data_IF_950130700370
#
_entry.id   IF_950130700370
#
_cell.length_a   1.000
_cell.length_b   1.000
_cell.length_c   1.000
_cell.angle_alpha   90.00
_cell.angle_beta   90.00
_cell.angle_gamma   90.00
#
_symmetry.space_group_name_H-M   'P 1'
#
loop_
_entity.id
_entity.type
_entity.pdbx_description
1 polymer ?
#
# COMPACT_ATOMS: atom_id res chain seq x y z
N UNK A 1 4.00 -1.61 18.40
CA UNK A 1 1.99 -1.59 18.87
C UNK A 1 1.91 -1.74 16.91
N UNK A 2 1.04 -1.87 16.39
CA UNK A 2 0.63 -1.82 15.47
C UNK A 2 -0.73 -1.36 15.33
N UNK A 3 -0.88 0.24 14.83
CA UNK A 3 -2.16 0.75 14.63
C UNK A 3 -2.83 0.35 13.14
N UNK A 4 -3.80 0.03 13.08
CA UNK A 4 -4.64 -0.41 11.90
C UNK A 4 -5.41 0.64 11.11
N UNK A 5 -4.82 1.48 10.69
CA UNK A 5 -5.57 2.85 9.73
C UNK A 5 -6.39 2.26 9.01
N UNK A 6 -7.67 3.50 8.56
CA UNK A 6 -8.77 2.76 7.56
C UNK A 6 -8.32 3.30 6.17
N UNK A 7 -8.34 2.63 5.25
CA UNK A 7 -9.04 3.48 3.80
C UNK A 7 -9.79 3.36 3.72
N UNK A 8 -10.04 4.77 3.12
CA UNK A 8 -11.06 5.94 3.31
C UNK A 8 -11.59 6.35 1.28
N UNK A 9 -12.57 6.02 1.26
CA UNK A 9 -13.43 6.66 -0.06
C UNK A 9 -14.42 7.42 -0.16
N UNK A 10 -14.76 8.94 -0.46
CA UNK A 10 -15.16 10.03 -0.63
C UNK A 10 -16.36 9.56 -0.25
N UNK A 11 -16.96 8.16 -0.71
CA UNK A 11 -18.62 8.32 -1.34
C UNK A 11 -19.87 7.96 -0.23
N UNK A 12 -19.02 6.90 0.50
CA UNK A 12 -20.03 6.76 1.71
C UNK A 12 -19.47 6.42 2.98
N UNK A 13 -20.11 7.36 4.51
CA UNK A 13 -20.25 6.62 5.69
C UNK A 13 -19.24 7.33 6.57
N UNK A 14 -19.38 7.61 7.39
CA UNK A 14 -18.45 8.71 8.80
C UNK A 14 -17.90 7.22 9.54
N UNK A 15 -16.29 8.03 9.94
CA UNK A 15 -15.63 7.41 10.95
C UNK A 15 -14.73 8.27 11.48
N UNK A 16 -14.85 8.35 12.45
CA UNK A 16 -13.74 9.53 13.39
C UNK A 16 -12.33 9.64 13.45
N UNK A 17 -11.85 10.31 13.50
CA UNK A 17 -10.38 10.96 12.99
C UNK A 17 -9.83 10.17 14.64
N UNK A 18 -8.56 9.87 15.27
CA UNK A 18 -8.01 10.14 16.10
C UNK A 18 -6.44 10.52 15.59
N UNK A 19 -6.40 11.57 15.84
CA UNK A 19 -5.17 12.40 15.22
C UNK A 19 -4.23 12.13 16.72
N UNK A 20 -3.06 10.97 16.40
CA UNK A 20 -2.19 11.47 17.14
C UNK A 20 -1.04 11.90 16.26
N UNK A 21 -0.64 13.08 16.97
CA UNK A 21 0.31 13.93 16.17
C UNK A 21 1.40 13.43 16.58
N UNK A 22 2.26 12.31 15.93
CA UNK A 22 3.58 12.37 16.18
C UNK A 22 4.24 13.93 15.87
N UNK A 23 5.40 13.96 16.62
CA UNK A 23 6.21 15.52 16.75
C UNK A 23 6.53 15.80 15.42
N UNK A 24 7.12 16.27 14.60
CA UNK A 24 7.38 16.81 13.05
C UNK A 24 9.01 16.54 13.19
N UNK A 25 9.64 16.40 14.34
CA UNK A 25 11.14 15.87 14.43
C UNK A 25 11.12 14.56 14.41
N UNK A 26 12.09 14.59 13.63
CA UNK A 26 12.76 12.74 13.18
C UNK A 26 11.74 12.19 12.24
N UNK A 27 11.29 12.44 10.75
CA UNK A 27 11.29 10.81 10.01
C UNK A 27 12.92 10.81 10.29
N UNK A 28 13.18 9.65 10.28
CA UNK A 28 14.43 9.14 10.63
C UNK A 28 14.97 8.44 8.98
N UNK A 29 16.02 9.28 8.96
CA UNK A 29 16.63 8.74 7.32
C UNK A 29 17.46 7.32 7.54
N UNK A 30 17.17 6.40 7.84
CA UNK A 30 17.83 5.15 8.08
C UNK A 30 17.07 3.71 7.40
N UNK A 31 17.00 3.90 6.52
CA UNK A 31 16.75 2.49 5.84
C UNK A 31 17.13 2.61 4.25
N UNK A 32 17.54 2.26 3.60
CA UNK A 32 18.81 2.22 2.28
C UNK A 32 17.70 3.38 1.06
N UNK A 33 17.78 4.17 0.98
CA UNK A 33 16.65 4.55 -0.48
C UNK A 33 16.92 3.40 -1.84
N UNK A 34 18.10 2.90 -1.67
CA UNK A 34 17.86 1.89 -2.94
C UNK A 34 17.21 0.25 -2.49
N UNK A 35 17.29 -0.14 -0.92
CA UNK A 35 15.77 -1.07 -0.77
C UNK A 35 14.44 -0.62 -1.27
N UNK A 36 14.12 0.34 -0.60
CA UNK A 36 12.86 1.48 -0.71
C UNK A 36 12.49 1.34 -1.90
N UNK A 37 13.12 1.48 -3.32
CA UNK A 37 13.18 1.69 -4.58
C UNK A 37 12.80 0.84 -5.44
N UNK A 38 13.77 -0.87 -4.92
CA UNK A 38 13.24 -2.31 -5.48
C UNK A 38 12.26 -2.60 -4.95
N UNK A 39 12.15 -2.57 -4.00
CA UNK A 39 10.87 -2.84 -2.81
C UNK A 39 9.49 -2.05 -3.63
N UNK A 40 9.40 -1.05 -3.78
CA UNK A 40 8.74 -0.34 -4.31
C UNK A 40 8.13 -0.94 -6.09
N UNK A 41 9.40 -0.99 -6.41
CA UNK A 41 9.17 -1.65 -8.31
C UNK A 41 8.91 -2.65 -8.04
N UNK A 42 9.09 -3.64 -7.30
CA UNK A 42 8.52 -5.22 -6.94
C UNK A 42 6.98 -5.32 -6.48
N UNK A 43 6.51 -4.02 -5.99
CA UNK A 43 5.42 -4.34 -6.05
C UNK A 43 4.31 -3.29 -6.82
N UNK A 44 5.04 -2.56 -7.70
CA UNK A 44 4.09 -1.84 -8.63
C UNK A 44 4.21 -3.15 -9.77
N UNK A 45 4.92 -3.69 -10.25
CA UNK A 45 5.19 -4.69 -11.39
C UNK A 45 4.46 -5.94 -11.21
N UNK A 46 4.07 -6.06 -9.83
CA UNK A 46 2.90 -7.28 -9.29
C UNK A 46 0.97 -6.24 -9.46
N UNK A 47 1.09 -5.40 -9.08
CA UNK A 47 0.02 -4.49 -9.28
C UNK A 47 -0.21 -4.03 -10.61
N UNK A 48 0.45 -3.83 -11.85
CA UNK A 48 0.36 -3.81 -13.33
C UNK A 48 -0.36 -5.04 -13.58
N UNK A 49 -0.55 -6.09 -12.82
CA UNK A 49 -1.63 -7.18 -13.09
C UNK A 49 -3.11 -6.66 -13.08
N UNK A 50 -3.30 -6.12 -12.77
CA UNK A 50 -4.46 -5.16 -12.74
C UNK A 50 -5.16 -3.76 -13.50
N UNK A 51 -4.19 -4.21 -14.89
CA UNK A 51 -4.12 -2.40 -15.59
C UNK A 51 -5.43 -3.35 -16.45
N UNK A 52 -6.55 -2.67 -17.22
CA UNK A 52 -7.13 -2.94 -17.86
C UNK A 52 -8.23 -3.89 -17.42
N UNK A 53 -8.48 -4.65 -15.65
CA UNK A 53 -9.49 -5.04 -15.19
C UNK A 53 -10.89 -3.99 -14.84
N UNK A 54 -12.03 -4.89 -15.14
CA UNK A 54 -12.96 -4.34 -14.59
C UNK A 54 -13.16 -4.52 -13.00
N UNK A 55 -13.27 -3.69 -11.95
CA UNK A 55 -13.67 -3.90 -10.54
C UNK A 55 -14.91 -5.22 -10.85
N UNK A 56 -14.77 -6.04 -9.97
CA UNK A 56 -15.53 -7.59 -9.74
C UNK A 56 -15.34 -7.74 -8.19
N UNK A 57 -16.64 -7.11 -7.50
CA UNK A 57 -17.12 -7.79 -6.50
C UNK A 57 -16.75 -8.73 -5.85
N UNK A 58 -17.17 -9.76 -6.54
CA UNK A 58 -17.06 -11.42 -6.54
C UNK A 58 -16.17 -12.14 -6.17
N UNK A 59 -14.70 -11.21 -7.13
CA UNK A 59 -13.61 -11.73 -7.22
C UNK A 59 -12.44 -10.68 -6.25
N UNK A 60 -12.23 -9.88 -5.97
CA UNK A 60 -11.99 -8.78 -5.10
C UNK A 60 -10.94 -9.66 -4.05
N UNK A 61 -11.74 -10.81 -3.31
CA UNK A 61 -10.98 -11.21 -2.24
C UNK A 61 -9.85 -12.33 -2.70
N UNK A 62 -10.24 -12.48 -3.68
CA UNK A 62 -9.20 -13.38 -4.74
C UNK A 62 -7.83 -12.67 -4.98
N UNK A 63 -8.31 -11.65 -5.31
CA UNK A 63 -7.07 -10.70 -6.18
C UNK A 63 -6.44 -10.29 -4.89
N UNK A 64 -6.88 -9.92 -4.02
CA UNK A 64 -6.64 -9.29 -2.44
C UNK A 64 -5.08 -10.51 -2.21
N UNK A 65 -5.98 -11.56 -2.13
CA UNK A 65 -4.59 -12.87 -1.73
C UNK A 65 -3.94 -13.23 -2.64
N UNK A 66 -3.94 -13.14 -3.87
CA UNK A 66 -3.32 -13.60 -5.03
C UNK A 66 -2.00 -12.19 -4.82
N UNK A 67 -2.26 -11.12 -4.77
CA UNK A 67 -1.18 -9.86 -4.95
C UNK A 67 -0.73 -9.96 -3.56
N UNK A 68 -1.32 -10.23 -2.54
CA UNK A 68 -0.57 -10.21 -1.51
C UNK A 68 0.75 -11.73 -1.15
N UNK A 69 0.17 -12.59 -2.04
CA UNK A 69 1.19 -13.92 -2.02
C UNK A 69 2.45 -13.41 -2.91
N UNK A 70 2.00 -12.64 -3.97
CA UNK A 70 3.00 -12.50 -4.96
C UNK A 70 3.70 -11.15 -4.61
N UNK A 71 3.30 -10.45 -3.96
CA UNK A 71 4.24 -9.64 -3.42
C UNK A 71 5.11 -9.93 -2.15
N UNK A 72 4.78 -10.80 -1.35
CA UNK A 72 5.44 -11.60 -0.33
C UNK A 72 6.84 -11.96 -1.17
N UNK A 73 6.27 -13.11 -2.18
CA UNK A 73 7.08 -13.75 -3.14
C UNK A 73 8.53 -12.98 -3.68
N UNK A 74 8.11 -11.55 -4.18
CA UNK A 74 8.67 -11.21 -4.71
C UNK A 74 9.66 -10.50 -3.58
N UNK A 75 9.31 -10.01 -2.47
CA UNK A 75 10.34 -9.43 -1.49
C UNK A 75 11.29 -10.26 -0.69
N UNK A 76 10.80 -11.43 -0.66
CA UNK A 76 11.64 -12.97 0.14
C UNK A 76 12.35 -13.04 -1.36
N UNK A 77 12.30 -13.02 -2.45
CA UNK A 77 13.51 -12.98 -3.59
C UNK A 77 14.78 -12.03 -3.51
N UNK A 78 14.21 -10.81 -2.74
CA UNK A 78 15.12 -9.78 -2.38
C UNK A 78 16.82 -10.32 -2.00
N UNK A 79 16.47 -11.55 -0.77
CA UNK A 79 17.51 -11.78 -0.06
C UNK A 79 18.05 -11.41 1.19
N UNK A 80 17.27 -10.52 1.87
CA UNK A 80 17.57 -9.58 2.78
C UNK A 80 17.04 -10.17 3.72
N UNK A 81 17.57 -9.81 4.88
CA UNK A 81 17.12 -10.18 6.35
C UNK A 81 16.23 -9.52 7.16
N UNK A 82 15.10 -9.08 6.54
CA UNK A 82 13.69 -8.55 7.34
C UNK A 82 13.07 -9.55 7.03
N UNK A 83 11.95 -9.22 8.56
CA UNK A 83 10.36 -9.76 8.14
C UNK A 83 9.57 -8.75 7.52
N UNK A 84 8.94 -9.09 6.56
CA UNK A 84 7.76 -8.08 5.88
C UNK A 84 6.28 -8.74 6.41
N UNK A 85 5.54 -7.33 6.54
CA UNK A 85 4.13 -8.13 6.61
C UNK A 85 3.29 -6.83 5.43
N UNK A 86 2.65 -7.33 4.60
CA UNK A 86 2.30 -7.08 3.21
C UNK A 86 0.39 -6.85 4.06
N UNK A 87 0.11 -5.16 3.61
CA UNK A 87 -1.13 -5.22 3.94
C UNK A 87 -1.59 -4.51 2.53
N UNK A 88 -2.67 -5.55 2.35
CA UNK A 88 -3.31 -5.37 0.63
C UNK A 88 -4.85 -4.62 0.19
N UNK A 89 -5.09 -3.72 -0.32
CA UNK A 89 -6.22 -3.18 -0.30
C UNK A 89 -6.85 -2.92 -2.10
N UNK A 90 -7.81 -3.01 -2.80
CA UNK A 90 -8.17 -3.32 -3.81
C UNK A 90 -9.57 -2.48 -3.78
N UNK A 91 -9.91 -1.11 -4.60
CA UNK A 91 -11.09 -0.58 -4.32
C UNK A 91 -11.46 -0.54 -6.04
N UNK A 92 -12.91 -0.37 -6.09
CA UNK A 92 -13.40 0.21 -7.20
C UNK A 92 -13.09 1.27 -7.66
N UNK A 93 -12.40 1.80 -8.68
CA UNK A 93 -12.57 3.58 -9.21
C UNK A 93 -14.01 4.11 -9.52
N UNK A 94 -14.03 4.84 -8.36
CA UNK A 94 -15.38 5.63 -8.20
C UNK A 94 -15.24 7.13 -8.56
N UNK A 95 -14.03 7.61 -9.50
CA UNK A 95 -13.89 8.88 -9.49
C UNK A 95 -12.88 9.89 -8.52
N UNK A 96 -13.30 9.38 -7.20
CA UNK A 96 -13.00 9.77 -5.73
C UNK A 96 -11.42 9.80 -5.48
N UNK A 97 -10.93 10.34 -4.98
CA UNK A 97 -9.21 10.20 -4.36
C UNK A 97 -9.26 8.93 -3.17
N UNK A 98 -8.31 8.13 -3.45
CA UNK A 98 -8.17 7.43 -2.44
C UNK A 98 -7.17 7.85 -1.23
N UNK A 99 -7.27 8.10 -0.31
CA UNK A 99 -6.44 8.31 1.00
C UNK A 99 -6.21 7.17 1.69
N UNK A 100 -5.31 6.68 2.15
CA UNK A 100 -4.56 5.48 3.04
C UNK A 100 -3.44 6.07 3.70
N UNK A 101 -3.41 5.84 5.24
CA UNK A 101 -2.75 6.34 6.59
C UNK A 101 -2.42 5.14 7.27
N UNK A 102 -1.08 5.07 7.70
CA UNK A 102 -0.60 4.36 8.77
C UNK A 102 0.24 4.84 9.69
N UNK A 103 -0.23 4.47 11.08
CA UNK A 103 0.48 4.96 12.31
C UNK A 103 1.44 3.70 13.06
N UNK A 104 2.70 3.75 13.06
CA UNK A 104 3.42 2.77 13.34
C UNK A 104 4.33 3.24 14.60
N UNK A 105 4.88 2.35 15.88
CA UNK A 105 5.89 2.72 16.73
C UNK A 105 7.13 1.61 16.24
N UNK A 106 7.89 1.74 15.99
CA UNK A 106 9.47 1.61 15.37
C UNK A 106 10.35 1.39 15.40
N UNK A 107 11.38 0.53 15.43
CA UNK A 107 13.31 1.02 15.96
C UNK A 107 13.57 1.85 14.30
N UNK A 108 14.13 3.56 14.53
CA UNK A 108 13.45 4.65 13.38
C UNK A 108 15.18 3.80 12.48
N UNK A 109 15.82 3.36 12.76
CA UNK A 109 17.12 2.94 12.24
C UNK A 109 17.40 1.91 11.43
N UNK A 110 16.46 1.16 11.41
CA UNK A 110 16.45 -0.44 10.45
C UNK A 110 14.95 -0.47 10.10
N UNK A 111 13.95 0.00 11.05
CA UNK A 111 12.61 -0.37 10.45
C UNK A 111 11.93 0.39 9.55
N UNK A 112 11.07 0.17 8.59
CA UNK A 112 10.66 1.19 7.86
C UNK A 112 8.81 -0.04 6.91
N UNK A 113 8.51 1.73 5.98
CA UNK A 113 7.39 1.07 5.56
C UNK A 113 7.59 1.53 4.18
N UNK A 114 7.17 0.97 2.92
CA UNK A 114 6.85 1.24 1.68
C UNK A 114 5.26 1.06 1.49
N UNK A 115 4.89 2.05 0.68
CA UNK A 115 3.92 2.40 0.17
C UNK A 115 3.57 2.51 -0.92
N UNK A 116 2.95 1.93 -1.79
CA UNK A 116 2.74 1.64 -3.25
C UNK A 116 1.18 1.47 -3.81
N UNK A 117 0.81 2.97 -4.30
CA UNK A 117 -0.60 3.59 -4.22
C UNK A 117 -0.61 3.27 -6.11
N UNK A 118 -1.40 2.36 -6.61
CA UNK A 118 -1.63 1.95 -8.01
C UNK A 118 -3.15 2.17 -8.51
N UNK A 119 -3.46 2.52 -9.60
CA UNK A 119 -2.56 3.26 -10.30
C UNK A 119 -2.06 4.96 -10.03
N UNK A 120 -0.78 5.01 -10.38
CA UNK A 120 0.04 6.03 -9.76
C UNK A 120 -0.22 7.42 -10.58
N UNK A 121 -1.47 7.77 -11.44
CA UNK A 121 -1.80 9.34 -12.37
C UNK A 121 -2.98 9.49 -12.43
N UNK A 122 -3.31 10.56 -11.50
CA UNK A 122 -4.78 11.43 -11.76
C UNK A 122 -5.00 11.26 -12.73
N UNK A 123 -5.40 10.00 -13.44
CA UNK A 123 -5.92 10.24 -14.97
C UNK A 123 -6.87 11.67 -15.11
N UNK A 124 -6.81 12.43 -15.97
CA UNK A 124 -6.97 13.35 -16.19
C UNK A 124 -8.64 13.07 -17.29
N UNK A 125 -8.06 11.65 -17.63
CA UNK A 125 -9.41 11.15 -18.44
C UNK A 125 -10.04 10.53 -17.70
N UNK A 126 -11.19 11.35 -17.00
CA UNK A 126 -12.06 10.25 -16.29
C UNK A 126 -12.87 9.46 -16.91
N UNK A 127 -12.37 8.86 -18.31
CA UNK A 127 -13.63 8.11 -18.95
C UNK A 127 -14.04 6.81 -18.64
N UNK A 128 -13.00 6.03 -18.12
CA UNK A 128 -13.30 4.63 -17.60
C UNK A 128 -14.11 4.18 -16.54
N UNK A 129 -15.15 4.58 -16.09
CA UNK A 129 -15.70 4.48 -14.54
C UNK A 129 -15.83 2.93 -14.65
N UNK A 130 -15.77 2.37 -13.35
CA UNK A 130 -15.63 0.90 -13.28
C UNK A 130 -14.41 0.23 -12.96
N UNK A 131 -13.31 0.94 -13.72
CA UNK A 131 -11.67 0.24 -13.29
C UNK A 131 -10.92 0.58 -11.41
N UNK A 132 -9.97 -0.67 -11.51
CA UNK A 132 -10.00 -1.10 -10.76
C UNK A 132 -8.74 -0.18 -9.39
N UNK A 133 -8.83 0.08 -8.31
CA UNK A 133 -7.22 0.71 -7.13
C UNK A 133 -6.79 0.01 -6.67
N UNK A 134 -5.50 0.27 -6.32
CA UNK A 134 -5.08 -0.43 -5.30
C UNK A 134 -3.86 -0.22 -4.71
N UNK A 135 -3.78 -0.11 -3.17
CA UNK A 135 -3.39 0.10 -2.15
C UNK A 135 -2.22 -0.90 -1.60
N UNK A 136 -0.74 -1.08 -1.82
CA UNK A 136 0.29 -2.03 -0.90
C UNK A 136 0.79 -1.36 0.05
N UNK A 137 0.38 -1.70 1.43
CA UNK A 137 1.75 -1.06 2.75
C UNK A 137 2.64 -2.71 3.03
N UNK A 138 3.68 -2.24 2.88
CA UNK A 138 4.74 -3.64 3.03
C UNK A 138 5.76 -2.90 4.43
N UNK A 139 5.38 -3.38 5.14
CA UNK A 139 6.04 -3.06 6.87
C UNK A 139 7.38 -3.98 6.77
N UNK A 140 8.29 -3.06 7.16
CA UNK A 140 9.76 -3.58 7.07
C UNK A 140 10.47 -3.92 8.61
N UNK A 141 10.29 -4.94 8.57
CA UNK A 141 11.31 -5.33 10.45
C UNK A 141 12.25 -5.72 10.13
N UNK A 142 13.04 -4.67 10.62
CA UNK A 142 14.39 -6.10 10.74
C UNK A 142 14.55 -7.66 11.96
N UNK A 143 15.38 -7.76 11.87
CA UNK A 143 15.48 -9.61 12.30
C UNK A 143 16.40 -9.04 13.54
#
# INVERSE_FOLDING_TARGET
MFTVEGLHTSDRGVTKFRFLIVPLNAIPPLYSEDNRHKECMALKDVLDQLQDVEYDEGVVSQWVNNICEECSRRLVELKKPFKYIVQTAILQRTGAGLHAGSSCFWEPTDDGAVVCLWPRERLQNQDKKGGVQACVIVYVISL
#
